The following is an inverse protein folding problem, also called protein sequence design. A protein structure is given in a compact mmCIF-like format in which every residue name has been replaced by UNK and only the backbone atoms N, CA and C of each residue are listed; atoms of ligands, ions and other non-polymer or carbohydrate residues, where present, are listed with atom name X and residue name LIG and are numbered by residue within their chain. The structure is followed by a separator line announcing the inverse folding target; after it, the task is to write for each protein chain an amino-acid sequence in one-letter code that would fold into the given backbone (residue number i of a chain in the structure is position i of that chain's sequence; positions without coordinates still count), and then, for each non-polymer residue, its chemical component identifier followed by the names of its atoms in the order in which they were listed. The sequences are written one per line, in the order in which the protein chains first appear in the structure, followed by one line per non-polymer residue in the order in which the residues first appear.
data_IF_376194915675
#
_entry.id   IF_376194915675
#
_cell.length_a   1.000
_cell.length_b   1.000
_cell.length_c   1.000
_cell.angle_alpha   90.00
_cell.angle_beta   90.00
_cell.angle_gamma   90.00
#
_symmetry.space_group_name_H-M   'P 1'
#
loop_
_entity.id
_entity.type
_entity.pdbx_description
1 polymer ?
#
# COMPACT_ATOMS: atom_id res chain seq x y z
N UNK A 1 25.65 -23.74 15.38
CA UNK A 1 26.49 -22.77 14.24
C UNK A 1 25.29 -21.85 13.56
N UNK A 2 23.96 -22.66 13.68
CA UNK A 2 22.55 -21.80 12.56
C UNK A 2 22.16 -20.86 14.09
N UNK A 3 22.09 -21.08 14.93
CA UNK A 3 22.04 -20.36 16.54
C UNK A 3 22.86 -19.02 16.69
N UNK A 4 23.68 -19.70 16.59
CA UNK A 4 25.16 -18.24 16.54
C UNK A 4 24.77 -17.23 15.49
N UNK A 5 24.78 -17.77 14.13
CA UNK A 5 24.66 -16.76 12.75
C UNK A 5 23.08 -15.81 13.00
N UNK A 6 22.59 -16.70 13.82
CA UNK A 6 20.63 -15.69 13.81
C UNK A 6 20.72 -15.26 14.69
N UNK A 7 21.76 -15.09 16.03
CA UNK A 7 21.84 -14.41 17.16
C UNK A 7 22.86 -13.17 16.80
N UNK A 8 24.00 -13.58 15.70
CA UNK A 8 24.49 -12.23 15.14
C UNK A 8 23.98 -11.67 14.30
N UNK A 9 23.66 -11.93 13.35
CA UNK A 9 22.02 -11.38 12.77
C UNK A 9 21.22 -10.40 13.17
N UNK A 10 20.60 -11.02 14.59
CA UNK A 10 19.83 -9.97 15.26
C UNK A 10 20.35 -8.57 16.42
N UNK A 11 21.89 -9.34 16.58
CA UNK A 11 22.56 -8.30 17.07
C UNK A 11 22.95 -7.22 16.25
N UNK A 12 23.56 -7.22 14.61
CA UNK A 12 24.18 -6.73 13.81
C UNK A 12 22.95 -5.67 13.39
N UNK A 13 21.70 -6.32 13.59
CA UNK A 13 20.37 -5.49 12.81
C UNK A 13 20.28 -4.46 13.71
N UNK A 14 20.13 -4.89 15.33
CA UNK A 14 20.39 -3.96 16.30
C UNK A 14 20.39 -2.43 16.58
N UNK A 15 22.10 -3.15 16.01
CA UNK A 15 23.23 -1.99 16.04
C UNK A 15 23.22 -1.10 15.38
N UNK A 16 22.60 -1.48 14.07
CA UNK A 16 22.82 -0.09 12.95
C UNK A 16 21.55 0.55 12.78
N UNK A 17 20.18 0.40 13.38
CA UNK A 17 18.98 1.07 13.64
C UNK A 17 18.53 0.76 12.02
N UNK A 18 18.75 -0.34 11.42
CA UNK A 18 17.79 -0.74 10.58
C UNK A 18 17.00 -1.83 10.68
N UNK A 19 15.35 -1.43 10.78
CA UNK A 19 14.73 -2.47 11.11
C UNK A 19 13.69 -3.00 9.73
N UNK A 20 14.56 -2.61 9.01
CA UNK A 20 14.04 -3.48 8.39
C UNK A 20 13.34 -5.17 7.67
N UNK A 21 12.70 -5.26 7.50
CA UNK A 21 11.81 -6.64 7.21
C UNK A 21 12.13 -7.20 8.70
N UNK A 22 11.77 -6.35 9.84
CA UNK A 22 11.76 -7.21 11.15
C UNK A 22 10.16 -7.10 11.66
N UNK A 23 9.99 -8.53 11.60
CA UNK A 23 8.68 -8.43 12.13
C UNK A 23 8.02 -8.32 13.78
N UNK A 24 7.54 -7.56 13.48
CA UNK A 24 7.49 -6.67 15.17
C UNK A 24 5.52 -7.17 15.50
N UNK A 25 5.64 -7.45 16.88
CA UNK A 25 4.27 -7.56 17.43
C UNK A 25 3.69 -5.41 16.99
N UNK A 26 2.09 -5.96 16.75
CA UNK A 26 1.47 -4.53 16.77
C UNK A 26 0.59 -4.28 17.64
N UNK A 27 0.52 -2.88 17.99
CA UNK A 27 0.06 -2.10 19.16
C UNK A 27 -1.23 -0.80 17.90
N UNK A 28 -2.67 -1.61 18.19
CA UNK A 28 -3.20 -0.07 17.47
C UNK A 28 -2.91 1.37 18.34
N UNK A 29 -3.65 2.16 17.89
CA UNK A 29 -3.42 3.38 18.52
C UNK A 29 -5.30 3.10 19.53
N UNK A 30 -5.06 4.28 20.60
CA UNK A 30 -6.13 3.92 21.58
C UNK A 30 -7.53 3.62 21.06
N UNK A 31 -7.72 4.92 19.71
CA UNK A 31 -8.94 5.09 19.34
C UNK A 31 -9.46 4.20 17.77
N UNK A 32 -8.66 3.43 17.76
CA UNK A 32 -8.75 2.11 16.69
C UNK A 32 -8.54 0.89 17.37
N UNK A 33 -8.59 0.84 18.76
CA UNK A 33 -8.23 -0.80 19.18
C UNK A 33 -9.99 -1.71 19.48
N UNK A 34 -10.84 -0.85 19.06
CA UNK A 34 -12.33 -1.87 19.02
C UNK A 34 -12.38 -2.35 17.69
N UNK A 35 -11.38 -1.94 16.78
CA UNK A 35 -11.88 -2.42 15.55
C UNK A 35 -11.06 -3.89 15.15
N UNK A 36 -11.84 -4.62 14.12
CA UNK A 36 -11.53 -6.10 14.10
C UNK A 36 -11.80 -6.39 12.98
N UNK A 37 -10.74 -7.08 11.99
CA UNK A 37 -9.53 -7.67 12.53
C UNK A 37 -8.26 -6.95 13.17
N UNK A 38 -7.84 -7.46 14.56
CA UNK A 38 -6.52 -6.56 15.21
C UNK A 38 -5.42 -7.74 14.48
N UNK A 39 -4.70 -7.25 14.04
CA UNK A 39 -3.94 -7.77 13.29
C UNK A 39 -2.69 -7.58 14.48
N UNK A 40 -2.03 -9.07 14.43
CA UNK A 40 -0.50 -9.42 15.83
C UNK A 40 0.17 -9.03 15.76
N UNK A 41 0.83 -8.70 14.35
CA UNK A 41 2.17 -8.61 14.11
C UNK A 41 2.15 -7.95 12.37
N UNK A 42 3.53 -7.46 12.59
CA UNK A 42 3.78 -6.29 11.00
C UNK A 42 5.01 -6.60 10.87
N UNK A 43 5.44 -6.55 9.25
CA UNK A 43 6.95 -6.42 8.93
C UNK A 43 7.18 -4.87 8.82
N UNK A 44 8.03 -4.66 9.33
CA UNK A 44 8.97 -3.08 8.69
C UNK A 44 9.39 -3.16 7.62
N UNK A 45 8.87 -2.72 6.68
CA UNK A 45 8.94 -3.03 4.79
C UNK A 45 9.32 -1.20 4.43
N UNK A 46 8.69 -0.21 5.41
CA UNK A 46 8.62 1.29 4.69
C UNK A 46 9.67 2.09 5.36
N UNK A 47 9.86 2.64 4.82
CA UNK A 47 10.31 3.91 5.28
C UNK A 47 9.76 4.55 5.77
N UNK A 48 9.40 4.97 7.17
CA UNK A 48 8.81 5.62 7.72
C UNK A 48 9.47 6.20 8.97
N UNK A 49 8.73 7.55 9.11
CA UNK A 49 7.94 8.63 9.09
C UNK A 49 8.08 8.66 7.34
N UNK A 50 7.17 9.38 6.49
CA UNK A 50 7.10 9.64 5.34
C UNK A 50 7.09 11.40 5.20
N UNK A 51 7.88 11.90 4.58
CA UNK A 51 7.81 13.46 4.79
C UNK A 51 6.35 14.08 4.88
N UNK A 52 5.81 14.97 5.57
CA UNK A 52 5.26 16.21 5.37
C UNK A 52 5.98 17.45 5.06
N UNK A 53 5.30 17.97 4.00
CA UNK A 53 5.85 19.51 3.42
C UNK A 53 5.03 20.17 2.53
N UNK A 54 5.48 21.58 2.50
CA UNK A 54 4.61 22.63 1.73
C UNK A 54 4.77 22.04 0.29
N UNK A 55 3.52 21.80 -0.73
CA UNK A 55 3.63 22.16 -1.76
C UNK A 55 3.27 23.20 -2.79
N UNK A 56 3.95 23.56 -3.17
CA UNK A 56 4.08 24.84 -3.93
C UNK A 56 3.08 24.55 -5.27
N UNK A 57 1.87 24.48 -5.67
CA UNK A 57 1.18 24.63 -6.86
C UNK A 57 1.03 26.05 -7.32
N UNK A 58 1.24 26.13 -8.70
CA UNK A 58 0.53 27.18 -9.61
C UNK A 58 -0.94 27.31 -9.39
N UNK A 59 -1.15 28.87 -9.54
CA UNK A 59 -3.04 29.17 -9.36
C UNK A 59 -3.27 28.80 -8.37
N UNK A 60 -3.02 28.42 -6.82
CA UNK A 60 -3.41 28.40 -5.47
C UNK A 60 -4.18 30.02 -5.49
N UNK A 61 -5.69 29.23 -4.54
CA UNK A 61 -6.41 30.59 -4.37
C UNK A 61 -5.38 31.05 -3.77
N UNK A 62 -5.79 32.63 -3.11
CA UNK A 62 -4.99 33.08 -2.12
C UNK A 62 -5.63 32.76 -0.66
N UNK A 63 -4.20 32.99 -0.03
CA UNK A 63 -4.55 32.45 1.41
C UNK A 63 -4.86 30.97 1.46
N UNK A 64 -4.78 30.16 0.22
CA UNK A 64 -4.46 28.41 0.42
C UNK A 64 -3.33 28.41 0.57
N UNK A 65 -2.96 27.26 1.51
CA UNK A 65 -1.33 26.47 1.99
C UNK A 65 -1.85 24.66 1.35
N UNK A 66 -1.42 24.43 0.56
CA UNK A 66 -1.12 22.96 0.01
C UNK A 66 -0.09 22.48 0.94
N UNK A 67 -0.16 21.25 1.47
CA UNK A 67 1.15 20.24 2.14
C UNK A 67 0.53 18.73 1.52
N UNK A 68 1.75 18.02 1.54
CA UNK A 68 1.71 16.94 0.78
C UNK A 68 2.61 16.06 1.96
N UNK A 69 1.62 14.54 2.15
CA UNK A 69 2.12 13.27 2.45
C UNK A 69 2.88 12.73 1.38
N UNK A 70 4.13 12.76 1.66
CA UNK A 70 5.06 12.23 0.66
C UNK A 70 5.41 10.74 0.47
N UNK A 71 3.90 9.76 0.32
CA UNK A 71 4.12 8.41 0.17
C UNK A 71 4.87 7.59 -0.84
N UNK A 72 5.18 8.32 -1.78
CA UNK A 72 5.88 8.15 -2.99
C UNK A 72 7.37 8.02 -2.28
N UNK A 73 8.11 8.18 -1.07
CA UNK A 73 8.84 7.90 -0.31
C UNK A 73 9.38 7.05 0.53
N UNK A 74 8.08 6.41 0.62
CA UNK A 74 8.02 5.18 1.36
C UNK A 74 9.22 4.10 1.40
N UNK A 75 10.02 4.18 0.25
CA UNK A 75 10.60 3.08 -0.44
C UNK A 75 11.20 3.01 -1.88
N UNK A 76 12.10 2.58 -2.06
CA UNK A 76 12.25 2.45 -3.84
C UNK A 76 11.30 1.90 -4.55
N UNK A 77 11.93 0.35 -4.53
CA UNK A 77 10.64 -0.71 -5.15
C UNK A 77 8.97 -0.88 -3.88
N UNK A 78 9.37 -0.69 -3.19
CA UNK A 78 7.92 -0.50 -2.25
C UNK A 78 7.14 0.71 -2.23
N UNK A 79 7.69 1.79 -3.23
CA UNK A 79 7.25 3.22 -2.98
C UNK A 79 5.64 3.52 -3.47
N UNK A 80 5.42 4.60 -2.72
CA UNK A 80 3.80 4.30 -2.60
C UNK A 80 3.17 4.09 -1.75
N UNK A 81 1.90 4.18 -1.40
CA UNK A 81 0.62 3.82 -0.59
C UNK A 81 0.45 2.49 0.00
N UNK A 82 1.01 1.51 -0.93
CA UNK A 82 0.34 0.00 -1.09
C UNK A 82 1.58 -0.48 0.25
N UNK A 83 3.03 -0.44 0.24
CA UNK A 83 3.74 -1.05 1.33
C UNK A 83 2.79 -1.00 2.62
N UNK A 84 2.61 0.04 3.54
CA UNK A 84 1.39 0.20 4.27
C UNK A 84 0.47 -1.01 5.07
N UNK A 85 -0.21 -1.17 3.50
CA UNK A 85 -1.18 -2.44 3.79
C UNK A 85 -0.21 -3.72 3.75
N UNK A 86 0.69 -3.96 3.22
CA UNK A 86 1.76 -4.83 2.57
C UNK A 86 1.99 -5.36 4.00
N UNK A 87 2.40 -4.62 4.55
CA UNK A 87 3.37 -4.89 6.02
C UNK A 87 2.22 -6.02 6.93
N UNK A 88 1.01 -5.85 7.02
CA UNK A 88 -0.21 -6.58 7.85
C UNK A 88 -0.38 -7.79 7.21
N UNK A 89 -0.43 -7.49 5.73
CA UNK A 89 -0.50 -8.51 4.73
C UNK A 89 -0.11 -9.64 4.48
N UNK A 90 1.52 -9.04 4.67
CA UNK A 90 2.47 -9.93 4.67
C UNK A 90 2.82 -10.82 6.16
N UNK A 91 2.29 -10.08 7.14
CA UNK A 91 2.75 -10.85 8.48
C UNK A 91 1.70 -12.34 8.77
N UNK A 92 0.36 -11.74 8.07
CA UNK A 92 -0.08 -12.46 8.42
C UNK A 92 -0.45 -13.79 7.42
N UNK A 93 -0.06 -13.73 5.88
CA UNK A 93 0.28 -14.86 4.98
C UNK A 93 1.60 -15.37 5.40
N UNK A 94 2.47 -14.90 6.65
CA UNK A 94 3.48 -15.86 6.96
C UNK A 94 3.32 -16.32 7.91
N UNK A 95 2.28 -16.16 8.69
CA UNK A 95 1.65 -16.57 10.00
C UNK A 95 0.52 -18.03 9.60
N UNK A 96 0.54 -17.75 7.81
CA UNK A 96 -0.70 -18.80 8.21
C UNK A 96 0.22 -20.07 7.19
N UNK A 97 1.70 -19.61 7.20
CA UNK A 97 2.02 -20.87 6.48
C UNK A 97 2.41 -20.51 5.47
N UNK A 98 2.18 -19.37 4.76
CA UNK A 98 1.98 -19.32 3.03
C UNK A 98 3.32 -19.44 2.48
N UNK A 99 3.80 -20.00 1.32
CA UNK A 99 4.76 -20.32 0.57
C UNK A 99 4.83 -19.14 -0.71
N UNK A 100 3.40 -18.92 -1.16
CA UNK A 100 3.57 -18.48 -2.24
C UNK A 100 2.62 -17.13 -2.00
N UNK A 101 2.60 -15.64 -2.54
CA UNK A 101 1.39 -14.39 -2.82
C UNK A 101 0.99 -14.87 -3.94
N UNK A 102 -0.03 -14.50 -4.30
CA UNK A 102 -1.38 -14.18 -5.26
C UNK A 102 -2.18 -12.94 -5.69
N UNK A 103 -2.14 -11.95 -6.23
CA UNK A 103 -2.81 -10.84 -6.07
C UNK A 103 -2.71 -10.38 -7.87
N UNK A 104 -3.46 -10.00 -8.39
CA UNK A 104 -4.55 -8.95 -9.47
C UNK A 104 -4.09 -7.45 -9.47
N UNK A 105 -4.24 -6.87 -10.49
CA UNK A 105 -4.10 -5.64 -10.86
C UNK A 105 -3.78 -5.27 -12.53
N UNK A 106 -3.97 -3.93 -12.73
CA UNK A 106 -3.62 -3.82 -14.04
C UNK A 106 -1.99 -3.92 -14.89
N UNK A 107 -1.25 -4.50 -15.97
CA UNK A 107 -0.26 -4.45 -16.34
C UNK A 107 0.61 -3.38 -15.63
N UNK A 108 0.13 -2.05 -15.24
CA UNK A 108 0.94 -1.08 -14.32
C UNK A 108 0.97 -0.98 -13.40
N UNK A 109 0.69 -2.30 -12.34
CA UNK A 109 -0.43 -1.91 -10.80
C UNK A 109 0.70 -1.21 -10.19
N UNK A 110 1.11 -0.53 -9.57
CA UNK A 110 1.74 -0.16 -8.74
C UNK A 110 1.75 -1.01 -6.92
N UNK A 111 0.34 -1.74 -6.81
CA UNK A 111 0.07 -2.58 -5.91
C UNK A 111 0.69 -3.99 -6.18
N UNK A 112 0.97 -4.72 -6.85
CA UNK A 112 1.05 -6.01 -8.05
C UNK A 112 2.60 -5.45 -7.73
N UNK A 113 3.10 -4.69 -8.38
CA UNK A 113 5.01 -4.30 -8.35
C UNK A 113 5.45 -4.40 -6.58
N UNK A 114 4.64 -3.37 -5.73
CA UNK A 114 4.98 -3.59 -4.30
C UNK A 114 4.87 -4.94 -3.87
N UNK A 115 3.72 -5.84 -4.37
CA UNK A 115 3.01 -7.33 -3.54
C UNK A 115 4.27 -8.01 -3.92
N UNK A 116 5.27 -7.94 -5.42
CA UNK A 116 5.82 -8.54 -5.75
C UNK A 116 7.31 -8.19 -5.49
N UNK A 117 7.44 -7.08 -5.10
CA UNK A 117 8.85 -7.16 -4.46
C UNK A 117 8.74 -7.10 -3.04
N UNK A 118 7.74 -7.25 -2.22
CA UNK A 118 7.50 -8.00 -0.58
C UNK A 118 7.49 -9.24 -0.68
N UNK A 119 7.33 -9.92 -0.88
CA UNK A 119 7.29 -11.61 -1.77
C UNK A 119 8.30 -11.25 -1.81
N UNK A 120 9.61 -11.05 -2.56
CA UNK A 120 10.54 -11.84 -2.90
C UNK A 120 11.63 -11.48 -1.94
N UNK A 121 11.21 -10.40 -1.14
CA UNK A 121 12.17 -9.72 0.57
C UNK A 121 11.93 -10.95 1.51
N UNK A 122 10.70 -11.42 1.61
CA UNK A 122 9.98 -12.42 2.36
C UNK A 122 10.54 -13.87 2.08
N UNK A 123 10.97 -13.87 0.76
CA UNK A 123 11.48 -15.69 0.10
C UNK A 123 10.11 -16.39 -0.10
N UNK A 124 9.21 -15.47 -0.43
CA UNK A 124 7.52 -16.01 -0.72
C UNK A 124 7.96 -15.39 -2.98
N UNK A 125 7.01 -17.03 -3.10
CA UNK A 125 6.99 -16.72 -4.63
C UNK A 125 5.98 -15.94 -4.99
N UNK A 126 5.40 -14.93 -5.89
CA UNK A 126 4.69 -14.05 -6.29
C UNK A 126 3.81 -14.19 -7.50
N UNK A 127 2.66 -14.68 -7.42
CA UNK A 127 1.60 -14.66 -8.79
C UNK A 127 0.91 -13.76 -9.11
N UNK A 128 1.20 -12.91 -10.55
CA UNK A 128 0.48 -12.00 -10.59
C UNK A 128 -0.26 -11.92 -11.71
N UNK A 129 -1.93 -12.11 -11.67
CA UNK A 129 -2.69 -11.81 -12.81
C UNK A 129 -2.93 -10.55 -13.32
N UNK A 130 -2.31 -9.72 -14.14
CA UNK A 130 -1.89 -8.54 -14.90
C UNK A 130 -2.87 -8.39 -15.71
N UNK A 131 -3.85 -7.35 -15.73
CA UNK A 131 -4.97 -6.86 -16.83
C UNK A 131 -4.99 -5.96 -17.68
N UNK A 132 -4.34 -6.37 -18.72
CA UNK A 132 -4.41 -5.31 -20.27
C UNK A 132 -5.18 -5.87 -21.34
N UNK A 133 -4.67 -5.02 -22.89
CA UNK A 133 -5.14 -5.28 -23.76
C UNK A 133 -5.43 -6.46 -24.44
N UNK A 134 -6.07 -6.84 -25.06
CA UNK A 134 -6.41 -8.14 -25.75
C UNK A 134 -5.62 -8.28 -26.82
N UNK A 135 -4.69 -7.15 -27.42
CA UNK A 135 -3.45 -7.54 -28.52
C UNK A 135 -2.01 -7.87 -27.28
N UNK A 136 -2.31 -7.32 -26.13
CA UNK A 136 -1.03 -7.70 -25.44
C UNK A 136 -1.19 -8.91 -24.59
N UNK A 137 -2.23 -9.30 -24.66
CA UNK A 137 -2.62 -11.07 -24.35
C UNK A 137 -1.09 -12.32 -24.59
N UNK A 138 -1.36 -11.91 -26.16
CA UNK A 138 -0.86 -12.73 -26.87
C UNK A 138 0.38 -12.48 -27.26
N UNK A 139 1.21 -10.68 -26.76
CA UNK A 139 2.27 -10.57 -27.18
C UNK A 139 3.24 -9.96 -26.00
N UNK A 140 4.59 -10.21 -26.22
CA UNK A 140 5.53 -10.01 -24.85
C UNK A 140 4.93 -8.43 -24.45
N UNK A 141 4.37 -7.70 -23.80
CA UNK A 141 4.50 -6.40 -23.37
C UNK A 141 5.76 -5.55 -23.01
N UNK A 142 7.05 -6.53 -22.82
CA UNK A 142 8.31 -6.08 -22.74
C UNK A 142 8.74 -5.79 -21.66
N UNK A 143 9.96 -5.07 -21.12
CA UNK A 143 9.89 -4.63 -20.02
C UNK A 143 10.27 -3.09 -19.87
N UNK A 144 8.56 -2.93 -19.12
CA UNK A 144 8.41 -1.34 -18.79
C UNK A 144 7.60 -1.06 -17.59
N UNK A 145 8.19 0.10 -17.12
CA UNK A 145 7.48 0.52 -15.91
C UNK A 145 6.87 -0.68 -14.64
N UNK A 146 6.32 -0.70 -14.60
CA UNK A 146 6.11 -1.58 -13.48
C UNK A 146 6.35 -3.29 -13.67
N UNK A 147 5.58 -3.26 -14.63
CA UNK A 147 6.19 -4.92 -15.35
C UNK A 147 7.88 -5.12 -14.95
N UNK A 148 8.75 -4.07 -15.27
CA UNK A 148 9.96 -4.53 -15.76
C UNK A 148 10.49 -4.69 -13.90
N UNK A 149 9.61 -4.31 -13.41
CA UNK A 149 10.13 -4.47 -11.75
C UNK A 149 9.51 -5.71 -11.53
N UNK A 150 8.75 -6.41 -11.83
CA UNK A 150 7.64 -7.55 -11.58
C UNK A 150 8.53 -8.98 -11.78
N UNK A 151 8.96 -8.67 -13.22
CA UNK A 151 9.75 -9.97 -13.96
C UNK A 151 11.06 -9.70 -13.42
N UNK A 152 11.90 -8.30 -13.32
CA UNK A 152 12.98 -8.34 -12.19
C UNK A 152 13.33 -9.17 -11.27
N UNK A 153 12.14 -9.28 -10.28
CA UNK A 153 12.25 -9.76 -8.83
C UNK A 153 11.85 -11.24 -8.91
N UNK A 154 11.58 -11.87 -10.04
CA UNK A 154 11.27 -13.01 -10.89
C UNK A 154 9.65 -13.58 -10.27
N UNK A 155 8.63 -12.44 -10.05
CA UNK A 155 7.32 -13.02 -10.43
C UNK A 155 6.79 -13.77 -11.70
N UNK A 156 5.87 -14.31 -11.06
CA UNK A 156 4.93 -15.61 -12.29
C UNK A 156 4.05 -14.56 -13.28
N UNK A 157 4.40 -14.27 -13.64
CA UNK A 157 3.25 -12.95 -14.66
C UNK A 157 1.96 -14.00 -15.31
N UNK A 158 0.59 -13.89 -15.18
CA UNK A 158 -0.12 -14.09 -16.34
C UNK A 158 -1.14 -13.30 -16.68
N UNK A 159 -1.17 -12.90 -18.43
CA UNK A 159 -1.98 -11.81 -18.51
C UNK A 159 -2.91 -12.03 -18.73
N UNK A 160 -4.08 -11.27 -18.89
CA UNK A 160 -5.92 -11.51 -18.77
C UNK A 160 -5.95 -10.31 -19.87
N UNK A 161 -6.84 -10.74 -20.44
CA UNK A 161 -7.67 -8.98 -21.27
C UNK A 161 -8.79 -8.40 -20.47
N UNK A 162 -9.06 -7.30 -20.34
CA UNK A 162 -9.93 -6.34 -19.69
C UNK A 162 -11.65 -7.14 -19.53
N UNK A 163 -11.86 -7.58 -21.21
CA UNK A 163 -12.79 -8.27 -21.44
C UNK A 163 -13.19 -9.72 -20.37
N UNK A 164 -11.94 -10.38 -20.59
CA UNK A 164 -12.12 -11.84 -19.55
C UNK A 164 -12.35 -11.05 -17.38
N UNK A 165 -11.14 -10.20 -17.75
CA UNK A 165 -11.19 -9.70 -16.36
C UNK A 165 -12.76 -9.06 -16.05
N UNK A 166 -13.20 -8.35 -16.85
CA UNK A 166 -14.92 -8.36 -17.02
C UNK A 166 -15.61 -9.00 -16.54
N UNK A 167 -15.93 -10.01 -17.82
CA UNK A 167 -16.47 -11.55 -17.53
C UNK A 167 -16.58 -11.91 -16.25
N UNK A 168 -15.34 -12.81 -15.44
CA UNK A 168 -14.91 -13.26 -14.76
C UNK A 168 -14.68 -12.83 -13.53
N UNK A 169 -14.66 -11.58 -13.04
CA UNK A 169 -13.92 -11.05 -12.15
C UNK A 169 -12.87 -11.70 -11.37
N UNK A 170 -12.07 -10.33 -10.44
CA UNK A 170 -11.26 -10.46 -9.44
C UNK A 170 -11.05 -11.98 -8.80
N UNK A 171 -12.42 -12.16 -8.09
CA UNK A 171 -12.13 -13.02 -6.63
C UNK A 171 -11.98 -14.22 -7.59
N UNK A 172 -13.03 -14.70 -8.74
CA UNK A 172 -12.91 -16.13 -9.09
C UNK A 172 -11.33 -16.14 -10.33
N UNK A 173 -10.88 -15.12 -10.72
CA UNK A 173 -9.66 -15.53 -10.95
C UNK A 173 -8.60 -15.87 -10.34
N UNK A 174 -8.40 -15.33 -8.90
CA UNK A 174 -7.67 -15.45 -8.01
C UNK A 174 -7.83 -16.78 -7.17
N UNK A 175 -9.08 -17.11 -7.51
CA UNK A 175 -9.45 -18.09 -6.36
C UNK A 175 -9.15 -19.94 -7.39
N UNK A 176 -9.86 -19.51 -8.78
CA UNK A 176 -9.11 -20.53 -9.85
C UNK A 176 -7.59 -20.46 -10.18
N UNK A 177 -6.38 -19.87 -9.74
CA UNK A 177 -5.03 -20.06 -9.60
C UNK A 177 -4.66 -20.28 -8.40
N UNK A 178 -5.55 -20.16 -6.89
CA UNK A 178 -5.20 -20.86 -5.62
C UNK A 178 -5.35 -22.08 -5.95
N UNK A 179 -6.82 -22.57 -6.25
CA UNK A 179 -6.64 -24.01 -6.54
C UNK A 179 -5.94 -24.91 -6.96
N UNK A 180 -5.11 -23.85 -8.53
CA UNK A 180 -4.23 -24.88 -9.42
C UNK A 180 -3.11 -25.11 -8.29
N UNK A 181 -2.43 -23.84 -8.13
CA UNK A 181 -1.18 -23.91 -6.78
C UNK A 181 -1.67 -25.12 -5.37
N UNK A 182 -2.79 -24.91 -4.80
CA UNK A 182 -2.84 -26.35 -4.04
C UNK A 182 -2.79 -27.29 -4.41
N UNK A 183 -3.24 -27.49 -5.84
CA UNK A 183 -3.45 -29.06 -6.22
C UNK A 183 -1.75 -29.55 -6.63
N UNK A 184 -0.91 -28.62 -6.95
CA UNK A 184 0.82 -28.61 -6.81
C UNK A 184 1.43 -28.53 -5.87
N UNK A 185 0.66 -28.84 -4.46
CA UNK A 185 0.97 -28.99 -3.53
C UNK A 185 1.37 -27.73 -2.23
N UNK A 186 1.00 -26.75 -2.82
CA UNK A 186 1.60 -25.17 -2.61
C UNK A 186 0.59 -24.88 -1.36
N UNK A 187 1.11 -23.83 -0.57
CA UNK A 187 0.34 -22.66 -0.04
C UNK A 187 0.15 -21.18 -0.50
N UNK A 188 -1.21 -20.82 -1.22
CA UNK A 188 -0.78 -19.82 -1.31
C UNK A 188 -1.72 -19.00 -0.66
N UNK A 189 -1.09 -17.33 -0.47
CA UNK A 189 -2.01 -16.48 0.12
C UNK A 189 -2.71 -15.50 -0.49
N UNK A 190 -4.07 -15.23 -0.88
CA UNK A 190 -4.10 -14.31 -1.87
C UNK A 190 -4.44 -13.04 -0.55
N UNK A 191 -3.85 -11.73 -1.72
CA UNK A 191 -4.08 -10.81 -1.47
C UNK A 191 -5.16 -9.97 -2.29
N UNK A 192 -6.44 -9.43 -1.90
CA UNK A 192 -7.26 -8.87 -3.10
C UNK A 192 -6.85 -7.62 -3.91
N UNK A 193 -7.35 -7.10 -5.01
CA UNK A 193 -7.46 -6.09 -5.50
C UNK A 193 -6.61 -4.92 -4.77
N UNK A 194 -5.58 -4.16 -4.86
CA UNK A 194 -5.09 -3.02 -3.89
C UNK A 194 -4.61 -3.43 -2.54
N UNK A 195 -4.51 -4.17 -1.95
CA UNK A 195 -4.78 -5.17 -0.92
C UNK A 195 -5.94 -4.45 -0.08
N UNK A 196 -6.82 -4.12 -0.31
CA UNK A 196 -7.88 -3.51 -0.16
C UNK A 196 -9.16 -4.78 0.32
N UNK A 197 -9.12 -4.79 2.05
CA UNK A 197 -9.88 -5.57 2.88
C UNK A 197 -9.41 -5.29 4.29
N UNK A 198 -10.16 -6.08 5.20
CA UNK A 198 -10.07 -5.10 6.80
C UNK A 198 -8.55 -5.32 7.19
N UNK A 199 -7.69 -6.50 7.28
CA UNK A 199 -6.40 -5.99 7.66
C UNK A 199 -5.70 -5.23 6.96
N UNK A 200 -5.75 -5.02 5.53
CA UNK A 200 -4.99 -3.71 4.59
C UNK A 200 -5.19 -2.56 5.52
N UNK A 201 -6.26 -2.49 5.51
CA UNK A 201 -6.79 -1.21 6.35
C UNK A 201 -5.86 -0.44 7.80
N UNK A 202 -5.83 -1.62 8.16
CA UNK A 202 -4.26 -0.96 9.25
C UNK A 202 -3.30 -0.12 9.12
N UNK A 203 -3.02 -0.65 7.94
CA UNK A 203 -1.80 0.01 6.64
C UNK A 203 -2.30 2.00 7.09
N UNK A 204 -3.85 2.37 6.77
CA UNK A 204 -3.68 3.06 6.65
C UNK A 204 -4.58 3.96 7.95
N UNK A 205 -4.92 3.14 8.85
CA UNK A 205 -4.45 3.51 10.27
C UNK A 205 -3.29 3.82 10.99
N UNK A 206 -2.24 3.59 10.58
CA UNK A 206 -0.83 3.43 11.09
C UNK A 206 -0.46 4.83 9.96
N UNK A 207 -1.03 5.57 8.81
CA UNK A 207 -0.94 6.56 8.21
C UNK A 207 -1.51 7.77 9.13
N UNK A 208 -2.47 7.31 9.42
CA UNK A 208 -3.13 8.41 10.36
C UNK A 208 -2.51 8.83 11.86
N UNK A 209 -2.22 7.55 12.36
CA UNK A 209 -1.36 8.15 13.43
C UNK A 209 0.35 8.42 12.97
N UNK A 210 0.80 8.17 12.29
CA UNK A 210 2.01 8.74 11.62
C UNK A 210 1.30 10.77 11.66
N UNK A 211 0.17 10.55 10.95
CA UNK A 211 0.01 12.09 11.00
C UNK A 211 -0.05 12.79 11.81
N UNK A 212 -0.94 12.48 12.38
CA UNK A 212 -0.94 12.75 13.60
C UNK A 212 0.27 13.25 15.16
N UNK A 213 1.60 11.96 15.07
CA UNK A 213 2.71 12.16 15.82
C UNK A 213 3.46 13.28 14.78
N UNK A 214 3.44 13.42 13.39
CA UNK A 214 4.37 14.21 13.04
C UNK A 214 3.68 16.21 13.09
N UNK A 215 2.46 15.70 12.94
CA UNK A 215 1.36 17.65 13.35
C UNK A 215 2.10 17.58 15.04
N UNK A 216 1.68 16.77 15.55
CA UNK A 216 2.17 16.78 16.89
C UNK A 216 3.77 17.29 17.78
N UNK A 217 4.85 16.73 16.98
CA UNK A 217 6.10 16.90 16.88
C UNK A 217 7.09 17.75 16.21
N UNK A 218 6.56 18.55 15.18
CA UNK A 218 7.11 18.80 14.07
C UNK A 218 7.17 20.11 13.46
N UNK A 219 5.61 20.70 13.43
CA UNK A 219 4.92 21.25 12.09
C UNK A 219 4.51 22.60 13.29
N UNK A 220 4.80 22.99 14.41
CA UNK A 220 5.34 24.55 14.74
C UNK A 220 3.08 24.71 15.35
N UNK A 221 2.84 23.41 15.42
CA UNK A 221 1.29 23.46 15.85
C UNK A 221 0.24 23.78 14.57
N UNK A 222 0.56 23.43 13.21
CA UNK A 222 0.06 23.50 12.03
C UNK A 222 -0.92 22.45 12.11
N UNK A 223 -2.23 23.18 12.31
CA UNK A 223 -3.67 22.15 12.01
C UNK A 223 -4.07 22.45 10.42
N UNK A 224 -4.28 21.23 9.47
CA UNK A 224 -4.98 21.44 8.52
C UNK A 224 -6.32 21.24 8.80
N UNK A 225 -7.21 22.43 8.17
CA UNK A 225 -8.66 22.02 8.08
C UNK A 225 -9.06 20.86 6.99
N UNK A 226 -8.26 20.70 5.77
CA UNK A 226 -8.99 19.06 5.56
C UNK A 226 -8.00 18.45 4.53
N UNK A 227 -8.15 17.41 5.13
CA UNK A 227 -7.04 16.29 4.10
C UNK A 227 -7.43 15.73 3.08
N UNK A 228 -6.94 15.60 2.51
CA UNK A 228 -7.49 14.98 0.73
C UNK A 228 -6.29 13.66 0.35
N UNK A 229 -7.27 12.57 -0.08
CA UNK A 229 -6.69 11.29 -0.07
C UNK A 229 -7.57 10.76 -1.63
N UNK A 230 -6.27 10.35 -2.54
CA UNK A 230 -7.15 9.79 -3.48
C UNK A 230 -6.91 7.97 -3.30
N UNK A 231 -8.78 8.24 -3.49
CA UNK A 231 -9.37 7.16 -3.23
C UNK A 231 -10.00 5.94 -4.35
N UNK A 232 -9.55 5.49 -4.27
CA UNK A 232 -10.10 4.17 -5.72
C UNK A 232 -11.19 3.39 -5.44
N UNK A 233 -11.79 2.71 -6.24
CA UNK A 233 -13.26 1.91 -5.81
C UNK A 233 -13.60 1.11 -4.87
N UNK A 234 -12.65 1.16 -3.87
CA UNK A 234 -13.08 0.32 -2.44
C UNK A 234 -12.95 1.56 -1.35
N UNK A 235 -14.14 1.73 -0.84
CA UNK A 235 -14.52 3.19 0.12
C UNK A 235 -14.30 2.45 1.88
N UNK A 236 -13.34 1.31 1.81
CA UNK A 236 -13.14 0.61 3.38
C UNK A 236 -12.06 1.66 3.61
N UNK A 237 -11.08 2.35 3.39
CA UNK A 237 -10.03 3.23 3.77
C UNK A 237 -10.74 4.31 3.65
N UNK A 238 -11.42 5.02 3.35
CA UNK A 238 -12.33 6.50 3.25
C UNK A 238 -13.13 6.16 4.87
N UNK A 239 -13.53 5.43 5.17
CA UNK A 239 -14.83 4.73 6.40
C UNK A 239 -13.51 5.09 7.28
N UNK A 240 -12.58 4.60 7.48
CA UNK A 240 -11.83 4.36 8.81
C UNK A 240 -10.76 5.84 8.95
N UNK A 241 -10.91 6.49 8.08
CA UNK A 241 -9.90 8.41 7.95
C UNK A 241 -11.57 8.85 8.52
N UNK A 242 -13.13 9.00 8.39
CA UNK A 242 -13.94 9.71 8.46
C UNK A 242 -14.47 9.67 10.41
N UNK A 243 -13.77 8.39 11.07
CA UNK A 243 -13.93 8.41 12.25
C UNK A 243 -13.08 8.79 13.00
N UNK A 244 -11.91 9.22 12.52
CA UNK A 244 -10.70 9.58 13.36
C UNK A 244 -10.74 10.90 13.30
N UNK A 245 -11.46 12.07 12.83
CA UNK A 245 -11.16 13.34 12.45
C UNK A 245 -12.08 13.94 13.02
N UNK A 246 -12.55 13.90 14.61
CA UNK A 246 -13.72 15.02 14.71
C UNK A 246 -13.62 16.86 14.86
N UNK A 247 -12.46 16.60 14.06
CA UNK A 247 -12.38 18.71 13.85
C UNK A 247 -11.51 19.25 12.93
N UNK A 248 -11.17 17.63 11.57
CA UNK A 248 -10.87 18.03 10.26
C UNK A 248 -11.80 17.58 9.47
N UNK A 249 -12.17 18.32 8.65
CA UNK A 249 -13.25 17.94 7.04
C UNK A 249 -12.19 16.86 6.43
N UNK A 250 -12.78 15.44 6.28
CA UNK A 250 -11.91 14.84 5.04
C UNK A 250 -12.58 14.69 4.01
N UNK A 251 -12.33 15.10 3.20
CA UNK A 251 -12.95 14.76 1.29
C UNK A 251 -11.68 13.75 1.16
N UNK A 252 -12.30 13.18 0.56
CA UNK A 252 -12.30 12.02 -0.59
C UNK A 252 -12.56 12.33 -2.05
N UNK A 253 -11.12 12.34 -2.38
CA UNK A 253 -11.77 12.38 -3.65
C UNK A 253 -11.18 11.12 -4.79
N UNK A 254 -12.34 10.72 -5.46
CA UNK A 254 -12.44 9.38 -6.44
C UNK A 254 -11.73 10.15 -7.66
N UNK A 255 -10.00 9.79 -7.66
CA UNK A 255 -9.21 9.77 -8.66
C UNK A 255 -8.11 8.86 -8.85
N UNK A 256 -8.05 9.08 -10.53
CA UNK A 256 -6.80 7.86 -10.95
C UNK A 256 -5.53 8.46 -11.07
N UNK A 257 -5.35 9.48 -10.95
CA UNK A 257 -4.01 10.58 -11.49
C UNK A 257 -3.48 11.87 -10.78
N UNK A 258 -2.37 11.82 -10.86
CA UNK A 258 -1.40 13.02 -9.16
C UNK A 258 -2.37 14.13 -9.97
N UNK A 259 -2.78 14.71 -11.61
CA UNK A 259 -2.79 15.42 -12.29
C UNK A 259 -4.30 15.57 -11.51
N UNK A 260 -5.45 15.06 -11.70
CA UNK A 260 -6.76 15.16 -11.47
C UNK A 260 -6.64 15.43 -10.16
N UNK A 261 -6.28 15.05 -9.39
CA UNK A 261 -5.90 15.56 -7.88
C UNK A 261 -6.07 17.10 -7.27
N UNK A 262 -4.74 17.35 -8.19
CA UNK A 262 -4.08 18.93 -8.41
C UNK A 262 -5.23 19.78 -8.90
N UNK A 263 -6.21 19.31 -9.88
CA UNK A 263 -6.93 20.25 -10.57
C UNK A 263 -8.43 20.14 -9.40
N UNK A 264 -8.61 18.95 -9.01
CA UNK A 264 -9.76 18.82 -7.93
C UNK A 264 -9.64 20.14 -7.09
N UNK A 265 -8.17 19.55 -6.07
CA UNK A 265 -7.63 20.50 -5.20
C UNK A 265 -7.74 22.32 -5.31
N UNK A 266 -7.39 22.34 -7.00
CA UNK A 266 -7.83 24.36 -6.82
C UNK A 266 -9.26 24.41 -7.05
N UNK A 267 -9.95 23.81 -7.89
CA UNK A 267 -11.09 23.75 -8.03
C UNK A 267 -12.38 23.59 -6.49
N UNK A 268 -12.06 23.17 -6.10
CA UNK A 268 -12.89 22.67 -4.63
C UNK A 268 -12.66 23.36 -3.37
N UNK A 269 -11.16 23.70 -3.32
CA UNK A 269 -10.89 23.92 -1.48
C UNK A 269 -10.64 25.16 -1.21
N UNK A 270 -11.55 26.17 -0.35
CA UNK A 270 -11.76 27.39 -0.18
C UNK A 270 -10.91 27.92 1.39
N UNK A 271 -10.12 26.23 2.01
CA UNK A 271 -10.15 26.36 3.14
C UNK A 271 -8.75 26.49 2.88
N UNK A 272 -8.12 27.37 4.13
CA UNK A 272 -6.74 27.78 4.76
C UNK A 272 -5.29 26.60 4.21
N UNK A 273 -6.06 25.70 4.88
CA UNK A 273 -4.77 24.68 4.96
C UNK A 273 -5.16 23.48 4.46
N UNK A 274 -4.91 22.89 2.97
CA UNK A 274 -5.59 21.68 2.91
C UNK A 274 -4.16 20.51 2.76
N UNK A 275 -4.17 19.22 3.55
CA UNK A 275 -3.42 18.00 3.37
C UNK A 275 -3.91 17.07 2.39
N UNK A 276 -2.47 17.12 1.18
CA UNK A 276 -2.97 15.98 0.44
C UNK A 276 -2.19 14.82 0.85
N UNK A 277 -2.62 13.58 0.63
CA UNK A 277 -2.00 12.14 0.64
C UNK A 277 -2.21 11.53 -0.78
N UNK A 278 -0.87 11.14 -0.98
CA UNK A 278 -0.44 10.98 -2.24
C UNK A 278 -0.37 8.99 -2.19
#
# INVERSE_FOLDING_TARGET
KERTAELVRKSMASSLGFEFLTKKPYSPPSWASHLHPLPSHFFSLAHLPTPIHRWNLPNLPTNTELWIKRDDLSGMQLSGNKVRKLEFLMADAIAQGADSIITIGGIQSNHCRATAVAAKYLNLDCFLILRTSDLLVDQDPGLTGNLLVERMVGAHVHLISKQEYAKIGSVTLTNVLKEKLIKEGRRPYVIPVGGSNSLGTWGYIEAVREIEQQIQKGTGNVKFDDIVVACGRYMHSLFVMTQITSTTLLKACLMDSRLALAQEILSTFKTPRVLAMQ
#
